data_IF_441445734896
#
_entry.id   IF_441445734896
#
_cell.length_a   1.000
_cell.length_b   1.000
_cell.length_c   1.000
_cell.angle_alpha   90.00
_cell.angle_beta   90.00
_cell.angle_gamma   90.00
#
_symmetry.space_group_name_H-M   'P 1'
#
loop_
_entity.id
_entity.type
_entity.pdbx_description
1 polymer ?
#
# COMPACT_ATOMS: atom_id res chain seq x y z
N UNK A 1 32.68 -7.54 -4.56
CA UNK A 1 32.87 -6.24 -4.55
C UNK A 1 32.30 -6.68 -2.65
N UNK A 2 32.09 -5.95 -1.88
CA UNK A 2 31.24 -6.56 -0.32
C UNK A 2 29.93 -7.43 -0.33
N UNK A 3 29.01 -6.39 -1.23
CA UNK A 3 27.90 -7.11 -1.65
C UNK A 3 27.63 -8.15 -2.42
N UNK A 4 28.53 -8.89 -3.08
CA UNK A 4 28.31 -9.98 -4.38
C UNK A 4 27.76 -11.35 -3.35
N UNK A 5 28.66 -11.20 -2.16
CA UNK A 5 28.39 -12.57 -0.99
C UNK A 5 27.19 -12.91 -0.58
N UNK A 6 26.51 -11.53 -0.12
CA UNK A 6 25.21 -10.86 0.64
C UNK A 6 23.92 -12.21 -0.09
N UNK A 7 23.23 -12.86 0.94
CA UNK A 7 21.68 -13.48 0.19
C UNK A 7 20.82 -12.65 -0.76
N UNK A 8 20.79 -11.22 0.18
CA UNK A 8 19.36 -10.15 -0.07
C UNK A 8 20.11 -9.23 -0.07
N UNK A 9 20.43 -7.90 -1.25
CA UNK A 9 20.67 -6.53 -0.95
C UNK A 9 19.70 -5.57 -1.22
N UNK A 10 19.15 -4.87 -0.51
CA UNK A 10 18.17 -3.33 -0.56
C UNK A 10 18.69 -2.21 -0.40
N UNK A 11 17.92 -1.22 -0.77
CA UNK A 11 18.37 0.16 -0.82
C UNK A 11 19.93 0.74 -0.97
N UNK A 12 20.69 -0.34 -1.32
CA UNK A 12 22.11 -0.01 -1.75
C UNK A 12 22.06 -0.71 -2.95
N UNK A 13 23.58 -0.27 -3.26
CA UNK A 13 24.48 -1.19 -4.21
C UNK A 13 23.93 -1.04 -6.36
N UNK A 14 22.76 -0.17 -6.51
CA UNK A 14 22.83 0.23 -7.80
C UNK A 14 22.67 -0.66 -8.35
N UNK A 15 22.07 -1.84 -8.15
CA UNK A 15 21.57 -2.99 -8.88
C UNK A 15 19.77 -3.47 -8.21
N UNK A 16 18.93 -3.54 -9.60
CA UNK A 16 18.01 -4.05 -9.55
C UNK A 16 17.74 -5.46 -10.14
N UNK A 17 17.56 -6.34 -9.91
CA UNK A 17 17.48 -7.86 -9.97
C UNK A 17 16.88 -9.07 -9.19
N UNK A 18 15.48 -9.14 -9.05
CA UNK A 18 15.26 -10.06 -8.43
C UNK A 18 15.61 -11.36 -8.42
N UNK A 19 16.00 -12.08 -9.33
CA UNK A 19 16.67 -13.25 -9.51
C UNK A 19 17.78 -13.51 -8.50
N UNK A 20 18.38 -12.78 -7.88
CA UNK A 20 19.37 -12.62 -7.21
C UNK A 20 18.90 -11.72 -6.13
N UNK A 21 18.12 -11.31 -5.95
CA UNK A 21 17.17 -10.19 -4.21
C UNK A 21 18.15 -9.06 -4.27
N UNK A 22 18.22 -8.27 -5.60
CA UNK A 22 18.57 -7.10 -5.26
C UNK A 22 17.70 -6.19 -5.38
N UNK A 23 17.56 -5.51 -4.72
CA UNK A 23 16.00 -4.37 -4.78
C UNK A 23 16.75 -3.09 -4.56
N UNK A 24 17.27 -2.31 -5.07
CA UNK A 24 17.86 -0.80 -5.10
C UNK A 24 17.00 0.08 -6.27
N UNK A 25 16.69 1.10 -6.30
CA UNK A 25 16.34 2.21 -6.52
C UNK A 25 17.18 3.47 -7.21
N UNK A 26 18.11 3.51 -6.60
CA UNK A 26 19.11 4.65 -6.78
C UNK A 26 19.82 4.70 -8.37
N UNK A 27 19.45 3.87 -9.06
CA UNK A 27 20.46 3.80 -10.37
C UNK A 27 19.82 4.97 -11.04
N UNK A 28 20.93 5.76 -12.50
CA UNK A 28 20.72 6.73 -12.90
C UNK A 28 19.48 6.19 -14.01
N UNK A 29 18.30 6.80 -13.90
CA UNK A 29 17.58 6.43 -15.13
C UNK A 29 16.46 5.52 -14.38
N UNK A 30 16.62 5.08 -13.31
CA UNK A 30 15.76 4.26 -12.76
C UNK A 30 14.20 4.58 -12.67
N UNK A 31 13.18 4.03 -13.15
CA UNK A 31 12.00 4.35 -13.86
C UNK A 31 10.63 3.19 -13.64
N UNK A 32 10.71 2.43 -12.51
CA UNK A 32 10.24 1.32 -12.58
C UNK A 32 9.11 2.01 -11.78
N UNK A 33 7.80 1.42 -12.15
CA UNK A 33 6.79 1.28 -11.45
C UNK A 33 5.99 0.12 -11.23
N UNK A 34 4.96 0.23 -9.95
CA UNK A 34 4.31 -0.75 -9.84
C UNK A 34 3.38 -1.50 -11.13
N UNK A 35 3.25 -0.46 -11.60
CA UNK A 35 2.08 -1.03 -12.99
C UNK A 35 0.88 -0.61 -12.63
N UNK A 36 -0.64 -0.82 -13.58
CA UNK A 36 -1.52 -1.01 -13.03
C UNK A 36 -2.81 0.15 -12.69
N UNK A 37 -1.82 1.11 -13.36
CA UNK A 37 -2.41 2.46 -13.33
C UNK A 37 -1.98 3.48 -12.10
N UNK A 38 -0.99 2.60 -11.50
CA UNK A 38 0.16 4.02 -10.62
C UNK A 38 1.36 4.04 -11.39
N UNK A 39 1.54 5.70 -11.30
CA UNK A 39 2.58 6.30 -11.79
C UNK A 39 3.96 6.94 -10.65
N UNK A 40 4.13 6.50 -9.41
CA UNK A 40 4.63 6.48 -8.40
C UNK A 40 5.87 5.61 -8.94
N UNK A 41 6.79 5.91 -8.93
CA UNK A 41 8.30 5.21 -9.24
C UNK A 41 8.36 4.73 -7.62
N UNK A 42 9.17 3.39 -7.99
CA UNK A 42 8.84 2.55 -6.49
C UNK A 42 10.08 2.86 -5.87
N UNK A 43 10.10 2.57 -4.48
CA UNK A 43 11.90 2.65 -3.66
C UNK A 43 12.04 0.77 -3.77
N UNK A 44 12.92 0.51 -2.68
CA UNK A 44 13.03 -0.94 -1.91
C UNK A 44 11.92 -1.38 -1.79
N UNK A 45 11.42 -0.55 -0.86
CA UNK A 45 9.84 -1.27 -0.08
C UNK A 45 8.87 -1.88 -1.08
N UNK A 46 9.10 -0.89 -2.06
CA UNK A 46 7.88 -0.99 -3.31
C UNK A 46 8.30 -1.98 -4.55
N UNK A 47 9.75 -2.33 -4.68
CA UNK A 47 10.10 -3.40 -5.39
C UNK A 47 9.79 -4.83 -5.03
N UNK A 48 10.64 -4.78 -3.42
CA UNK A 48 9.73 -5.90 -2.62
C UNK A 48 8.90 -5.99 -2.74
N UNK A 49 7.86 -5.37 -2.40
CA UNK A 49 6.36 -5.66 -2.16
C UNK A 49 5.94 -6.10 -3.87
N UNK A 50 6.47 -5.38 -4.69
CA UNK A 50 6.04 -5.62 -6.29
C UNK A 50 6.16 -7.32 -6.35
N UNK A 51 7.01 -8.03 -5.95
CA UNK A 51 8.01 -9.64 -6.25
C UNK A 51 6.97 -10.40 -4.99
N UNK A 52 6.60 -10.55 -3.66
CA UNK A 52 6.25 -10.85 -2.55
C UNK A 52 5.22 -10.93 -2.05
N UNK A 53 4.67 -9.37 -2.11
CA UNK A 53 3.25 -8.82 -1.74
C UNK A 53 2.11 -10.15 -2.27
N UNK A 54 1.86 -10.19 -3.08
CA UNK A 54 0.97 -11.25 -3.56
C UNK A 54 1.00 -12.86 -2.72
N UNK A 55 2.24 -13.44 -2.46
CA UNK A 55 2.49 -14.66 -1.90
C UNK A 55 2.30 -14.08 -0.34
N UNK A 56 1.86 -12.86 0.34
CA UNK A 56 1.68 -12.74 1.55
C UNK A 56 0.42 -12.40 1.65
N UNK A 57 -0.10 -11.58 0.23
CA UNK A 57 -1.58 -11.86 0.80
C UNK A 57 -2.13 -13.26 0.87
N UNK A 58 -1.89 -13.85 -0.28
CA UNK A 58 -2.41 -15.44 -0.68
C UNK A 58 -2.34 -16.40 0.68
N UNK A 59 -0.99 -15.86 1.49
CA UNK A 59 -1.12 -16.48 2.80
C UNK A 59 -1.86 -16.32 4.33
N UNK A 60 -1.89 -14.97 3.82
CA UNK A 60 -3.55 -14.37 4.77
C UNK A 60 -4.97 -14.70 4.56
N UNK A 61 -4.66 -14.85 2.77
CA UNK A 61 -6.64 -15.39 2.94
C UNK A 61 -6.60 -16.75 2.48
N UNK A 62 -5.29 -17.71 2.71
CA UNK A 62 -5.02 -19.00 2.97
C UNK A 62 -5.75 -19.88 1.44
N UNK A 63 -5.38 -19.22 0.60
CA UNK A 63 -6.00 -19.28 -1.15
C UNK A 63 -4.26 -19.50 -2.16
N UNK A 64 -4.76 -19.95 -3.21
CA UNK A 64 -4.01 -19.88 -3.89
C UNK A 64 -3.11 -18.43 -4.27
N UNK A 65 -1.95 -18.06 -4.90
CA UNK A 65 -1.55 -16.67 -5.68
C UNK A 65 -2.01 -16.00 -6.45
N UNK A 66 -2.96 -16.84 -7.51
CA UNK A 66 -3.77 -16.71 -8.87
C UNK A 66 -4.49 -16.41 -8.08
N UNK A 67 -5.37 -16.26 -7.21
CA UNK A 67 -6.89 -16.34 -6.60
C UNK A 67 -6.88 -14.65 -7.19
N UNK A 68 -7.78 -14.55 -7.75
CA UNK A 68 -8.35 -13.08 -7.92
C UNK A 68 -9.14 -12.53 -6.85
N UNK A 69 -9.05 -12.45 -5.73
CA UNK A 69 -9.33 -11.80 -4.44
C UNK A 69 -7.51 -11.23 -4.14
N UNK A 70 -6.93 -12.51 -4.02
CA UNK A 70 -5.02 -11.89 -3.86
C UNK A 70 -4.78 -10.53 -4.61
N UNK A 71 -5.28 -11.14 -6.43
CA UNK A 71 -5.04 -9.85 -7.04
C UNK A 71 -5.96 -8.21 -6.30
N UNK A 72 -6.75 -8.02 -6.33
CA UNK A 72 -8.09 -7.48 -5.78
C UNK A 72 -7.21 -6.63 -4.19
N UNK A 73 -6.76 -7.40 -3.11
CA UNK A 73 -6.23 -6.98 -2.05
C UNK A 73 -4.66 -6.25 -2.30
N UNK A 74 -4.09 -6.87 -3.55
CA UNK A 74 -2.46 -6.19 -3.80
C UNK A 74 -2.57 -5.42 -4.32
N UNK A 75 -3.64 -4.61 -5.26
CA UNK A 75 -4.06 -3.64 -5.97
C UNK A 75 -4.45 -1.92 -4.71
N UNK A 76 -5.07 -2.89 -3.78
CA UNK A 76 -5.61 -2.13 -2.60
C UNK A 76 -4.77 -1.72 -1.44
N UNK A 77 -3.59 -2.87 -1.31
CA UNK A 77 -2.79 -2.66 -0.41
C UNK A 77 -1.33 -1.63 -0.66
N UNK A 78 -0.83 -1.62 -2.38
CA UNK A 78 -0.50 -0.92 -2.85
C UNK A 78 -0.91 0.85 -2.92
N UNK A 79 -2.15 0.69 -3.45
CA UNK A 79 -3.13 1.85 -3.31
C UNK A 79 -2.91 2.77 -1.92
N UNK A 80 -3.49 1.68 -0.43
CA UNK A 80 -3.56 2.57 0.48
C UNK A 80 -2.42 2.61 1.72
N UNK A 81 -1.23 1.67 0.92
CA UNK A 81 -0.34 1.81 2.45
C UNK A 81 1.13 1.73 1.39
N UNK A 82 1.66 1.28 0.31
CA UNK A 82 2.52 0.96 0.22
C UNK A 82 2.92 2.40 -1.24
N UNK A 83 2.14 2.94 -2.19
CA UNK A 83 2.79 3.98 -2.68
C UNK A 83 2.68 5.30 -2.25
N UNK A 84 2.42 5.41 -0.93
CA UNK A 84 2.71 6.82 0.17
C UNK A 84 4.63 6.29 0.43
N UNK A 85 4.54 5.23 0.91
CA UNK A 85 6.16 4.81 0.94
C UNK A 85 6.91 5.24 -0.36
N UNK A 86 6.63 5.08 -0.83
CA UNK A 86 7.83 5.16 -2.47
C UNK A 86 7.49 6.17 -2.78
N UNK A 87 6.06 6.87 -2.53
CA UNK A 87 6.37 8.69 -2.82
C UNK A 87 7.40 9.58 -2.08
N UNK A 88 7.63 9.20 -0.63
CA UNK A 88 8.19 9.81 0.44
C UNK A 88 9.60 9.20 0.24
N UNK A 89 9.98 8.07 -0.15
CA UNK A 89 11.47 7.49 -0.21
C UNK A 89 12.27 8.33 -1.30
N UNK A 90 11.49 8.70 -2.56
CA UNK A 90 11.77 8.96 -3.98
C UNK A 90 11.64 10.46 -4.12
N UNK A 91 11.04 11.36 -2.75
CA UNK A 91 10.72 12.74 -2.51
C UNK A 91 9.53 13.30 -3.60
N UNK A 92 8.63 12.79 -3.67
CA UNK A 92 7.33 12.90 -4.66
C UNK A 92 6.26 13.93 -3.51
N UNK A 93 6.27 14.87 -4.08
CA UNK A 93 5.18 15.76 -3.04
C UNK A 93 4.03 14.86 -3.49
N UNK A 94 2.90 14.94 -2.52
CA UNK A 94 1.57 14.41 -2.77
C UNK A 94 1.06 15.45 -3.43
N UNK A 95 0.92 16.75 -3.66
CA UNK A 95 0.30 17.57 -4.56
C UNK A 95 1.44 18.48 -5.88
N UNK A 96 1.21 18.46 -6.81
CA UNK A 96 2.02 19.12 -7.74
C UNK A 96 1.46 20.74 -7.54
N UNK A 97 2.60 21.35 -6.71
CA UNK A 97 2.53 22.72 -6.16
C UNK A 97 3.64 23.52 -5.57
N UNK A 98 3.99 24.50 -5.78
CA UNK A 98 5.02 25.25 -5.20
C UNK A 98 4.78 26.31 -3.58
N UNK A 99 3.62 25.72 -3.32
CA UNK A 99 3.03 26.10 -2.41
C UNK A 99 3.66 25.25 -0.99
N UNK A 100 4.18 25.89 -0.02
CA UNK A 100 4.80 25.22 0.92
C UNK A 100 3.24 24.85 2.20
N UNK A 101 3.73 23.67 3.09
CA UNK A 101 2.76 22.96 3.54
C UNK A 101 2.11 23.93 4.59
N UNK A 102 0.38 23.70 4.61
CA UNK A 102 0.46 24.74 5.84
C UNK A 102 1.31 23.97 7.19
N UNK A 103 1.13 22.93 7.52
CA UNK A 103 1.67 22.72 8.84
C UNK A 103 2.71 21.54 8.24
N UNK A 104 3.57 20.98 8.96
CA UNK A 104 4.88 19.66 9.30
C UNK A 104 3.53 18.35 9.90
N UNK A 105 4.04 17.46 9.30
CA UNK A 105 3.20 16.16 8.96
C UNK A 105 4.06 14.87 9.51
N UNK A 106 4.79 14.67 10.67
CA UNK A 106 5.42 13.61 11.24
C UNK A 106 5.16 12.38 11.64
N UNK A 107 3.47 12.17 11.53
CA UNK A 107 2.89 10.94 12.05
C UNK A 107 3.09 10.23 10.97
N UNK A 108 4.00 9.47 9.63
CA UNK A 108 3.52 8.93 9.12
C UNK A 108 4.47 7.52 9.21
N UNK A 109 4.49 6.84 8.58
CA UNK A 109 5.52 5.57 8.91
C UNK A 109 6.55 5.52 8.66
N UNK A 110 7.33 6.31 7.62
CA UNK A 110 8.53 6.38 6.96
C UNK A 110 9.12 7.37 8.05
N UNK A 111 8.70 8.74 8.96
CA UNK A 111 9.04 9.66 9.91
C UNK A 111 8.75 8.46 11.23
N UNK A 112 8.28 7.49 11.28
CA UNK A 112 8.43 7.01 12.81
C UNK A 112 9.19 6.02 13.01
N UNK A 113 9.67 5.24 11.62
CA UNK A 113 10.53 4.38 11.34
C UNK A 113 12.22 5.29 11.93
N UNK A 114 12.56 6.44 11.04
CA UNK A 114 13.27 7.20 11.99
C UNK A 114 13.66 7.66 13.30
N UNK A 115 12.76 7.82 13.90
CA UNK A 115 12.82 8.10 14.84
C UNK A 115 13.58 6.75 15.83
N UNK A 116 14.03 5.45 15.29
CA UNK A 116 14.54 4.29 15.62
C UNK A 116 16.34 4.53 15.37
N UNK A 117 16.58 5.38 14.72
CA UNK A 117 17.55 5.73 14.36
C UNK A 117 18.48 6.45 15.63
N UNK A 118 19.54 6.26 16.12
CA UNK A 118 20.38 6.85 17.04
C UNK A 118 20.42 8.16 16.45
N UNK A 119 20.32 9.09 18.22
CA UNK A 119 20.72 10.54 18.20
C UNK A 119 21.76 10.96 17.85
N UNK A 120 22.23 11.62 17.23
CA UNK A 120 23.65 12.05 17.10
C UNK A 120 24.44 12.28 18.50
N UNK A 121 23.73 12.79 19.47
CA UNK A 121 24.28 12.90 20.46
C UNK A 121 24.43 11.66 21.40
N UNK A 122 23.90 10.63 21.07
CA UNK A 122 24.11 9.49 21.74
C UNK A 122 25.45 8.78 22.10
N UNK A 123 25.65 8.76 23.08
CA UNK A 123 27.29 8.57 23.43
C UNK A 123 27.53 6.84 23.25
N UNK A 124 26.86 6.13 22.71
CA UNK A 124 26.92 4.84 22.22
C UNK A 124 26.37 4.64 20.65
N UNK A 125 27.35 4.66 19.96
CA UNK A 125 27.12 4.78 18.13
C UNK A 125 27.77 3.58 17.82
N UNK A 126 27.65 2.35 18.86
CA UNK A 126 28.19 0.83 18.49
C UNK A 126 26.42 0.68 17.42
N UNK A 127 27.32 -0.27 16.17
CA UNK A 127 27.18 -1.60 15.98
C UNK A 127 25.84 -2.47 16.52
N UNK A 128 26.12 -2.20 17.78
CA UNK A 128 25.46 -3.44 18.09
C UNK A 128 24.13 -2.63 18.25
N UNK A 129 24.04 -1.35 18.84
CA UNK A 129 22.92 -0.53 19.50
C UNK A 129 22.23 -0.20 18.44
N UNK A 130 22.72 0.22 16.84
CA UNK A 130 22.11 0.68 15.94
C UNK A 130 21.27 -0.76 15.14
N UNK A 131 21.71 -1.80 15.23
CA UNK A 131 21.36 -3.50 15.02
C UNK A 131 19.90 -3.31 15.95
N UNK A 132 19.92 -3.11 16.98
CA UNK A 132 18.89 -3.08 18.01
C UNK A 132 17.79 -1.94 18.08
N UNK A 133 18.02 -0.76 16.96
CA UNK A 133 17.49 0.42 16.99
C UNK A 133 16.80 -0.62 15.61
N UNK A 134 17.28 -0.90 14.37
CA UNK A 134 16.72 -1.76 13.17
C UNK A 134 15.76 -2.41 13.59
N UNK A 135 16.02 -3.61 14.74
CA UNK A 135 14.96 -4.56 14.74
C UNK A 135 13.76 -4.04 15.18
N UNK A 136 13.70 -2.73 16.17
CA UNK A 136 12.80 -2.18 16.23
C UNK A 136 12.03 -1.58 15.85
N UNK A 137 12.84 -1.01 14.48
CA UNK A 137 12.06 -0.20 13.16
C UNK A 137 11.62 -1.13 12.49
N UNK A 138 11.86 -2.59 12.48
CA UNK A 138 11.57 -3.59 11.32
C UNK A 138 10.27 -4.30 12.00
N UNK A 139 10.47 -3.99 13.11
CA UNK A 139 9.25 -4.71 14.15
C UNK A 139 7.83 -3.49 13.50
N UNK A 140 8.05 -2.58 13.94
CA UNK A 140 6.89 -0.86 13.69
C UNK A 140 6.28 -1.39 12.19
N UNK A 141 7.27 -1.03 11.02
CA UNK A 141 7.03 -1.80 9.71
C UNK A 141 6.31 -2.75 9.84
N UNK A 142 6.86 -4.16 9.97
CA UNK A 142 6.57 -5.17 9.64
C UNK A 142 4.99 -5.10 10.44
N UNK A 143 4.51 -4.82 11.34
CA UNK A 143 3.17 -4.75 12.17
C UNK A 143 2.23 -3.73 11.55
N UNK A 144 3.21 -2.83 10.80
CA UNK A 144 1.84 -1.92 10.27
C UNK A 144 1.98 -2.05 8.78
N UNK A 145 2.54 -2.95 8.06
CA UNK A 145 1.75 -3.58 6.89
C UNK A 145 0.92 -4.75 7.27
N UNK A 146 1.22 -5.76 8.19
CA UNK A 146 0.53 -6.87 7.93
C UNK A 146 -1.14 -6.48 8.74
N UNK A 147 -1.06 -5.43 9.75
CA UNK A 147 -2.42 -4.81 10.12
C UNK A 147 -3.28 -3.67 8.58
N UNK A 148 -2.52 -3.59 7.67
CA UNK A 148 -2.68 -3.42 6.37
C UNK A 148 -3.51 -4.13 5.26
N UNK A 149 -2.77 -5.39 5.47
CA UNK A 149 -2.99 -6.49 4.52
C UNK A 149 -4.15 -7.14 5.50
N UNK A 150 -4.12 -6.96 6.43
CA UNK A 150 -5.29 -8.04 7.67
C UNK A 150 -6.86 -7.25 7.49
N UNK A 151 -6.53 -5.69 7.32
CA UNK A 151 -7.45 -4.93 7.48
C UNK A 151 -8.10 -4.95 5.66
N UNK A 152 -7.78 -5.14 5.00
CA UNK A 152 -8.09 -5.11 3.45
C UNK A 152 -8.38 -6.84 3.20
N UNK A 153 -8.25 -7.85 3.84
CA UNK A 153 -8.93 -9.00 4.02
C UNK A 153 -9.67 -9.29 4.39
N UNK A 154 -9.74 -9.36 5.82
CA UNK A 154 -10.47 -8.95 7.03
C UNK A 154 -11.89 -8.49 6.77
N UNK A 155 -11.65 -7.25 6.44
CA UNK A 155 -12.90 -6.36 6.51
C UNK A 155 -12.91 -5.68 5.03
N UNK A 156 -12.18 -5.26 4.37
CA UNK A 156 -12.33 -4.27 3.24
C UNK A 156 -12.88 -5.68 2.14
N UNK A 157 -11.96 -6.61 1.69
CA UNK A 157 -12.82 -7.75 0.77
C UNK A 157 -13.81 -7.92 1.04
N UNK A 158 -14.53 -8.42 2.04
CA UNK A 158 -15.43 -9.08 2.25
C UNK A 158 -16.78 -7.68 2.08
N UNK A 159 -16.57 -6.75 2.04
CA UNK A 159 -17.61 -5.28 1.98
C UNK A 159 -17.58 -5.54 0.48
N UNK A 160 -16.85 -6.25 -0.26
CA UNK A 160 -17.29 -6.06 -2.26
C UNK A 160 -18.51 -6.83 -2.17
N UNK A 161 -18.67 -7.71 -2.07
CA UNK A 161 -19.90 -8.76 -1.95
C UNK A 161 -21.27 -7.59 -1.68
N UNK A 162 -21.42 -7.07 -0.62
CA UNK A 162 -22.25 -6.15 -0.09
C UNK A 162 -22.56 -4.75 -0.63
N UNK A 163 -21.77 -4.16 -1.40
CA UNK A 163 -21.64 -3.10 -2.15
C UNK A 163 -22.12 -4.06 -3.50
N UNK A 164 -21.80 -5.09 -3.64
CA UNK A 164 -22.30 -5.07 -5.61
C UNK A 164 -23.70 -5.41 -5.17
N UNK A 165 -23.99 -5.96 -4.11
CA UNK A 165 -25.58 -6.82 -4.07
C UNK A 165 -26.24 -5.48 -3.88
N UNK A 166 -25.73 -3.96 -3.25
CA UNK A 166 -26.75 -3.00 -2.95
C UNK A 166 -26.53 -2.35 -4.48
N UNK A 167 -25.43 -2.26 -5.20
CA UNK A 167 -25.63 -1.50 -6.67
C UNK A 167 -26.45 -1.98 -7.48
N UNK A 168 -26.58 -3.75 -7.17
CA UNK A 168 -27.75 -4.35 -8.39
C UNK A 168 -29.14 -4.20 -7.76
N UNK A 169 -29.56 -3.87 -6.33
CA UNK A 169 -30.55 -3.53 -5.75
C UNK A 169 -31.21 -1.93 -6.36
N UNK A 170 -29.99 -1.48 -6.56
CA UNK A 170 -30.59 0.32 -6.06
C UNK A 170 -31.68 0.84 -6.73
N UNK A 171 -32.37 -0.05 -7.63
CA UNK A 171 -33.38 0.89 -8.43
C UNK A 171 -34.49 0.35 -7.82
N UNK A 172 -34.39 -0.59 -6.93
CA UNK A 172 -35.59 -0.79 -6.02
C UNK A 172 -35.79 0.06 -4.96
N UNK A 173 -34.69 0.56 -4.24
CA UNK A 173 -34.65 2.15 -3.48
C UNK A 173 -35.20 3.42 -4.11
N UNK A 174 -34.62 3.47 -5.17
CA UNK A 174 -34.38 4.60 -5.80
C UNK A 174 -34.47 4.35 -7.26
N UNK A 175 -35.71 4.67 -7.94
CA UNK A 175 -36.26 3.98 -9.30
C UNK A 175 -35.09 5.24 -10.06
N UNK A 176 -34.60 6.22 -9.93
CA UNK A 176 -33.39 7.03 -10.77
C UNK A 176 -32.06 5.81 -10.56
N UNK A 177 -31.62 4.68 -9.38
CA UNK A 177 -30.67 4.54 -9.28
C UNK A 177 -29.44 4.68 -8.61
N UNK A 178 -30.14 6.45 -8.36
CA UNK A 178 -28.57 7.26 -7.79
C UNK A 178 -28.28 7.16 -6.45
N UNK A 179 -29.23 6.53 -5.38
CA UNK A 179 -28.88 6.75 -4.46
C UNK A 179 -28.68 5.07 -3.54
N UNK A 180 -27.57 4.54 -2.88
CA UNK A 180 -27.93 3.25 -2.07
C UNK A 180 -27.87 3.63 -0.99
N UNK A 181 -28.81 2.31 -0.31
CA UNK A 181 -29.03 2.46 1.37
C UNK A 181 -28.30 1.05 1.60
N UNK A 182 -27.04 0.92 2.95
CA UNK A 182 -26.48 -0.19 2.81
C UNK A 182 -27.44 -0.49 4.08
N UNK A 183 -27.56 -1.73 4.27
CA UNK A 183 -28.47 -2.21 4.96
C UNK A 183 -27.28 -2.68 6.80
N UNK A 184 -26.22 -2.48 6.54
CA UNK A 184 -25.17 -2.55 7.35
C UNK A 184 -23.61 -2.07 7.19
N UNK A 185 -23.02 -1.50 7.99
CA UNK A 185 -21.86 -0.54 7.70
C UNK A 185 -20.80 -1.08 7.45
N UNK A 186 -20.12 -0.96 5.90
CA UNK A 186 -19.03 -2.29 5.87
C UNK A 186 -17.83 -0.73 5.05
N UNK A 187 -16.86 -0.65 4.99
CA UNK A 187 -15.81 -0.02 3.99
C UNK A 187 -16.26 -0.62 2.33
N UNK A 188 -17.03 0.79 1.77
CA UNK A 188 -18.24 0.91 0.76
C UNK A 188 -17.40 1.52 -0.22
N UNK A 189 -16.71 2.76 0.15
CA UNK A 189 -16.16 3.98 -0.94
C UNK A 189 -15.54 3.24 -2.24
N UNK A 190 -14.60 2.65 -1.74
CA UNK A 190 -13.54 1.91 -3.00
C UNK A 190 -13.85 1.04 -4.08
N UNK A 191 -14.89 0.23 -3.27
CA UNK A 191 -15.29 -0.32 -4.38
C UNK A 191 -16.29 -0.20 -4.92
N UNK A 192 -17.32 1.36 -4.32
CA UNK A 192 -18.23 1.46 -5.25
C UNK A 192 -17.62 2.09 -6.27
N UNK A 193 -16.73 3.04 -6.51
CA UNK A 193 -16.08 3.55 -7.33
C UNK A 193 -15.43 2.64 -8.47
N UNK A 194 -14.87 1.57 -8.09
CA UNK A 194 -14.43 0.44 -9.16
C UNK A 194 -15.68 -0.32 -9.94
N UNK A 195 -16.54 -0.62 -8.90
CA UNK A 195 -17.61 -1.07 -9.83
C UNK A 195 -18.41 -0.28 -10.35
N UNK A 196 -18.45 1.10 -10.13
CA UNK A 196 -19.09 2.10 -11.36
C UNK A 196 -18.51 2.32 -12.16
N UNK A 197 -17.20 2.03 -12.27
CA UNK A 197 -16.64 1.54 -13.73
C UNK A 197 -16.99 0.78 -14.35
N UNK A 198 -16.78 -0.89 -13.43
CA UNK A 198 -16.79 -1.97 -14.20
C UNK A 198 -18.16 -2.69 -14.80
N UNK A 199 -18.93 -1.96 -13.91
CA UNK A 199 -20.41 -2.10 -14.47
C UNK A 199 -20.91 -1.07 -15.52
N UNK A 200 -20.34 -0.04 -15.62
CA UNK A 200 -20.72 1.26 -16.32
C UNK A 200 -22.37 1.44 -15.94
N UNK A 201 -21.88 2.11 -15.18
CA UNK A 201 -23.46 2.85 -14.09
C UNK A 201 -23.13 4.09 -14.83
N UNK A 202 -24.58 4.47 -15.35
CA UNK A 202 -24.90 5.69 -15.84
C UNK A 202 -26.76 5.94 -15.62
N UNK A 203 -26.50 6.94 -15.09
CA UNK A 203 -25.89 7.59 -14.25
C UNK A 203 -25.55 7.77 -12.87
N UNK A 204 -24.47 7.85 -12.66
CA UNK A 204 -23.77 7.94 -11.19
C UNK A 204 -24.10 7.95 -10.48
N UNK A 205 -24.12 6.97 -9.16
CA UNK A 205 -24.06 6.84 -7.49
C UNK A 205 -23.84 8.03 -7.50
N UNK A 206 -24.77 8.92 -7.06
CA UNK A 206 -24.75 10.32 -5.71
C UNK A 206 -24.85 10.15 -4.39
N UNK A 207 -25.62 9.61 -3.38
CA UNK A 207 -25.81 9.58 -2.49
C UNK A 207 -25.57 7.62 -1.66
N UNK A 208 -24.75 7.49 -0.51
CA UNK A 208 -24.62 6.07 -0.09
C UNK A 208 -25.70 6.49 1.76
N UNK A 209 -26.82 5.82 1.83
CA UNK A 209 -27.50 6.25 3.03
C UNK A 209 -27.23 4.77 3.37
N UNK A 210 -27.55 5.10 5.20
CA UNK A 210 -27.75 3.39 5.42
C UNK A 210 -29.25 3.62 6.58
N UNK A 211 -29.86 2.40 6.42
CA UNK A 211 -30.82 2.07 7.00
C UNK A 211 -30.88 2.61 8.74
#
# INVERSE_FOLDING_TARGET
MVLEGLDAVLDVGGVYDPARDRYDHHQKGFEEVFGHGFSTKLSSAGLVYKHFGKEIIANELKVDEENQDVNYVYLAVYRSFMEAIDAVDNGINQYDTDQPPKYVNNTHLSSRVGRFNLDWTDPDQSSEKENEAFHRAMALAGSEFLDSVRFHVNSWLPARSIVMETVAARQTVDPSGEILVLKKFCPWKLHLFELEGELKIDPPIKYVLYQ
#
